data_IF_726217506216
#
_entry.id   IF_726217506216
#
_cell.length_a   1.000
_cell.length_b   1.000
_cell.length_c   1.000
_cell.angle_alpha   90.00
_cell.angle_beta   90.00
_cell.angle_gamma   90.00
#
_symmetry.space_group_name_H-M   'P 1'
#
loop_
_entity.id
_entity.type
_entity.pdbx_description
1 polymer ?
#
# COMPACT_ATOMS: atom_id res chain seq x y z
N UNK A 1 22.39 -16.65 -8.72
CA UNK A 1 23.59 -15.28 -8.25
C UNK A 1 24.01 -15.46 -6.88
N UNK A 2 24.83 -15.35 -6.11
CA UNK A 2 25.76 -15.17 -4.48
C UNK A 2 25.46 -13.95 -4.28
N UNK A 3 24.50 -13.44 -2.99
CA UNK A 3 24.80 -12.36 -2.65
C UNK A 3 25.92 -12.04 -1.98
N UNK A 4 26.75 -10.79 -2.71
CA UNK A 4 27.77 -10.56 -1.91
C UNK A 4 27.83 -10.32 -0.38
N UNK A 5 28.90 -10.54 0.33
CA UNK A 5 28.57 -9.38 2.14
C UNK A 5 27.98 -8.25 1.58
N UNK A 6 29.54 -7.37 1.34
CA UNK A 6 28.32 -5.83 0.62
C UNK A 6 26.57 -5.80 0.55
N UNK A 7 26.20 -6.76 -0.23
CA UNK A 7 24.98 -6.15 -0.38
C UNK A 7 23.56 -7.22 0.65
N UNK A 8 24.48 -8.17 1.41
CA UNK A 8 23.38 -8.34 2.70
C UNK A 8 23.57 -6.86 3.75
N UNK A 9 24.67 -6.48 4.02
CA UNK A 9 25.26 -5.18 4.53
C UNK A 9 24.09 -4.19 4.16
N UNK A 10 24.37 -3.93 2.95
CA UNK A 10 23.11 -2.91 2.25
C UNK A 10 21.85 -3.31 2.53
N UNK A 11 20.97 -4.70 2.47
CA UNK A 11 20.03 -4.30 2.77
C UNK A 11 19.40 -4.46 4.20
N UNK A 12 20.27 -5.31 5.36
CA UNK A 12 20.11 -5.21 6.71
C UNK A 12 20.07 -3.48 7.08
N UNK A 13 21.09 -2.46 6.68
CA UNK A 13 21.07 -1.34 6.86
C UNK A 13 19.81 -0.98 6.36
N UNK A 14 19.23 -0.80 5.11
CA UNK A 14 17.95 -0.20 5.04
C UNK A 14 16.97 -0.89 5.40
N UNK A 15 16.90 -1.88 5.93
CA UNK A 15 15.46 -2.59 6.77
C UNK A 15 15.70 -1.98 8.01
N UNK A 16 17.36 -1.74 8.67
CA UNK A 16 16.91 -1.43 10.12
C UNK A 16 16.95 0.38 10.02
N UNK A 17 17.16 0.75 9.24
CA UNK A 17 16.60 2.20 8.92
C UNK A 17 15.36 2.59 8.89
N UNK A 18 14.51 1.73 7.73
CA UNK A 18 12.97 1.63 7.83
C UNK A 18 12.12 1.61 9.24
N UNK A 19 13.11 0.70 9.67
CA UNK A 19 12.28 0.29 11.22
C UNK A 19 12.21 1.12 12.28
N UNK A 20 13.82 2.01 11.90
CA UNK A 20 13.71 3.16 12.98
C UNK A 20 12.85 4.32 12.98
N UNK A 21 12.66 4.91 11.17
CA UNK A 21 12.17 5.48 11.19
C UNK A 21 10.75 5.42 11.15
N UNK A 22 10.11 4.28 11.09
CA UNK A 22 8.66 3.66 11.35
C UNK A 22 8.32 3.86 12.88
N UNK A 23 9.12 3.52 14.23
CA UNK A 23 9.85 3.19 15.69
C UNK A 23 9.57 4.93 16.25
N UNK A 24 10.09 5.81 15.60
CA UNK A 24 10.56 7.70 15.18
C UNK A 24 8.87 7.61 15.42
N UNK A 25 8.51 7.78 14.35
CA UNK A 25 7.30 8.45 13.84
C UNK A 25 6.15 7.64 14.92
N UNK A 26 6.41 6.07 15.14
CA UNK A 26 5.26 5.62 15.58
C UNK A 26 4.96 6.53 17.14
N UNK A 27 6.40 6.45 18.17
CA UNK A 27 6.52 7.25 19.32
C UNK A 27 5.62 8.40 19.67
N UNK A 28 4.91 8.76 18.60
CA UNK A 28 4.47 10.19 18.77
C UNK A 28 3.01 9.74 19.01
N UNK A 29 2.71 8.79 20.26
CA UNK A 29 1.83 8.04 20.20
C UNK A 29 0.38 8.86 21.23
N UNK A 30 0.68 10.09 21.22
CA UNK A 30 -0.33 10.98 22.05
C UNK A 30 -1.55 11.34 20.94
N UNK A 31 -1.53 11.15 20.07
CA UNK A 31 -3.11 11.48 19.00
C UNK A 31 -3.36 10.62 18.61
N UNK A 32 -3.89 9.40 19.10
CA UNK A 32 -4.72 8.18 18.23
C UNK A 32 -6.15 8.42 18.67
N UNK A 33 -5.69 9.24 19.73
CA UNK A 33 -7.56 9.45 19.66
C UNK A 33 -8.05 10.82 18.77
N UNK A 34 -7.21 11.68 18.01
CA UNK A 34 -7.61 12.72 17.37
C UNK A 34 -7.13 12.33 15.44
N UNK A 35 -7.17 10.59 15.20
CA UNK A 35 -7.30 10.19 14.03
C UNK A 35 -8.56 9.41 14.16
N UNK A 36 -9.49 10.67 14.00
CA UNK A 36 -11.00 10.51 13.20
C UNK A 36 -11.21 10.52 11.77
N UNK A 37 -11.79 9.37 10.32
CA UNK A 37 -11.40 9.82 9.65
C UNK A 37 -12.21 10.91 9.24
N UNK A 38 -12.07 12.47 9.16
CA UNK A 38 -12.73 13.67 9.27
C UNK A 38 -12.63 14.64 9.94
N UNK A 39 -12.08 14.28 10.85
CA UNK A 39 -11.37 15.53 11.73
C UNK A 39 -10.42 16.27 10.90
N UNK A 40 -10.97 17.47 9.88
CA UNK A 40 -10.32 18.81 9.73
C UNK A 40 -9.55 19.70 10.61
N UNK A 41 -9.42 18.89 11.78
CA UNK A 41 -8.54 20.07 12.82
C UNK A 41 -7.14 20.27 12.14
N UNK A 42 -6.64 21.03 12.01
CA UNK A 42 -5.69 21.65 10.95
C UNK A 42 -4.02 21.56 11.75
N UNK A 43 -4.10 20.81 12.77
CA UNK A 43 -3.23 20.48 14.15
C UNK A 43 -2.32 18.94 13.55
N UNK A 44 -2.42 17.59 12.89
CA UNK A 44 -1.70 16.89 13.09
C UNK A 44 -2.22 16.39 11.22
N UNK A 45 -3.07 16.90 10.38
CA UNK A 45 -2.40 16.34 9.15
C UNK A 45 -1.22 15.76 8.74
N UNK A 46 -0.97 15.10 7.50
CA UNK A 46 -0.24 14.99 6.95
C UNK A 46 -0.18 16.13 5.63
N UNK A 47 1.29 16.78 5.64
CA UNK A 47 1.14 17.56 4.50
C UNK A 47 0.99 17.40 3.60
N UNK A 48 0.26 17.86 2.32
CA UNK A 48 0.14 17.58 0.94
C UNK A 48 1.16 16.83 0.29
N UNK A 49 2.32 17.00 0.58
CA UNK A 49 3.33 16.53 -0.16
C UNK A 49 3.55 14.92 0.00
N UNK A 50 3.02 15.06 1.49
CA UNK A 50 3.84 13.76 2.57
C UNK A 50 2.55 12.63 1.87
N UNK A 51 1.36 13.27 1.58
CA UNK A 51 -0.02 12.27 0.98
C UNK A 51 0.29 11.90 -0.28
N UNK A 52 0.85 12.73 -1.30
CA UNK A 52 0.73 12.66 -2.41
C UNK A 52 1.66 11.43 -2.44
N UNK A 53 3.33 11.83 -1.83
CA UNK A 53 4.33 10.84 -2.16
C UNK A 53 3.85 9.55 -1.47
N UNK A 54 3.14 9.29 -0.65
CA UNK A 54 2.44 7.98 0.15
C UNK A 54 1.45 7.23 -0.92
N UNK A 55 0.76 8.20 -1.62
CA UNK A 55 -0.44 7.75 -2.20
C UNK A 55 0.15 6.95 -3.80
N UNK A 56 1.18 7.46 -4.20
CA UNK A 56 2.15 7.05 -5.06
C UNK A 56 3.09 5.56 -5.15
N UNK A 57 3.55 5.73 -3.44
CA UNK A 57 4.35 4.70 -3.27
C UNK A 57 3.81 3.52 -2.83
N UNK A 58 2.50 3.45 -3.01
CA UNK A 58 1.33 2.39 -2.31
C UNK A 58 0.82 2.14 -3.49
N UNK A 59 0.92 2.87 -4.76
CA UNK A 59 0.34 2.15 -5.69
C UNK A 59 1.71 1.27 -6.53
N UNK A 60 2.93 1.51 -6.09
CA UNK A 60 4.15 0.80 -6.18
C UNK A 60 4.65 -0.56 -5.76
N UNK A 61 3.83 -1.67 -6.19
CA UNK A 61 4.24 -2.96 -5.56
C UNK A 61 4.86 -3.62 -6.25
N UNK A 62 5.30 -5.12 -5.94
CA UNK A 62 6.15 -6.37 -6.31
C UNK A 62 5.33 -6.51 -7.63
N UNK A 63 4.07 -5.79 -7.76
CA UNK A 63 3.35 -6.37 -8.89
C UNK A 63 3.73 -5.73 -9.92
N UNK A 64 3.97 -4.17 -10.18
CA UNK A 64 4.44 -3.11 -10.67
C UNK A 64 5.38 -3.31 -11.59
N UNK A 65 6.52 -4.08 -10.57
CA UNK A 65 7.78 -4.24 -11.13
C UNK A 65 8.50 -5.39 -11.73
N UNK A 66 7.34 -6.32 -11.12
CA UNK A 66 8.01 -7.78 -11.78
C UNK A 66 6.71 -8.27 -12.83
N UNK A 67 5.36 -7.92 -12.32
CA UNK A 67 4.20 -8.40 -13.11
C UNK A 67 4.34 -7.58 -14.41
N UNK A 68 4.15 -6.08 -14.30
CA UNK A 68 4.00 -5.40 -15.37
C UNK A 68 5.23 -5.30 -16.29
N UNK A 69 6.39 -5.53 -15.25
CA UNK A 69 7.71 -5.59 -16.68
C UNK A 69 8.05 -6.67 -17.25
N UNK A 70 7.59 -8.36 -16.78
CA UNK A 70 7.02 -9.16 -17.74
C UNK A 70 6.12 -9.08 -18.75
N UNK A 71 5.19 -8.18 -18.57
CA UNK A 71 3.75 -8.11 -19.19
C UNK A 71 4.18 -7.14 -20.55
N UNK A 72 5.13 -6.40 -19.88
CA UNK A 72 5.69 -5.37 -20.75
C UNK A 72 6.79 -5.98 -21.83
N UNK A 73 7.74 -7.20 -21.59
CA UNK A 73 7.92 -7.84 -22.18
C UNK A 73 7.61 -8.44 -23.47
N UNK A 74 6.32 -9.17 -23.36
CA UNK A 74 5.28 -9.94 -24.01
C UNK A 74 4.45 -8.76 -25.17
N UNK A 75 4.02 -7.67 -24.20
CA UNK A 75 2.80 -7.12 -24.59
C UNK A 75 3.53 -5.90 -25.64
N UNK A 76 4.75 -4.94 -25.21
CA UNK A 76 5.19 -4.11 -25.43
C UNK A 76 4.90 -2.77 -24.75
N UNK A 77 4.50 -2.09 -25.38
CA UNK A 77 3.88 -0.49 -25.14
C UNK A 77 2.53 -0.45 -25.13
N UNK A 78 1.67 -1.45 -25.49
CA UNK A 78 0.28 -2.05 -25.13
C UNK A 78 -0.04 -1.72 -23.45
N UNK A 79 0.79 -2.45 -22.50
CA UNK A 79 0.44 -2.71 -20.94
C UNK A 79 0.67 -0.43 -20.31
N UNK A 80 1.63 0.05 -21.07
CA UNK A 80 1.14 1.62 -20.65
C UNK A 80 0.10 2.26 -20.43
N UNK A 81 -1.20 1.81 -21.52
CA UNK A 81 -2.31 2.08 -22.02
C UNK A 81 -3.06 2.09 -20.25
N UNK A 82 -2.91 0.75 -19.81
CA UNK A 82 -3.55 0.63 -18.16
C UNK A 82 -2.92 1.63 -17.56
N UNK A 83 -1.92 1.96 -17.31
CA UNK A 83 -1.42 2.83 -16.21
C UNK A 83 -1.77 4.36 -16.68
N UNK A 84 -1.63 5.10 -17.83
CA UNK A 84 -2.41 6.05 -18.22
C UNK A 84 -3.83 6.38 -18.49
N UNK A 85 -5.01 4.99 -18.57
CA UNK A 85 -5.70 4.92 -18.41
C UNK A 85 -6.63 5.35 -16.69
N UNK A 86 -5.48 4.55 -16.10
CA UNK A 86 -5.55 4.66 -14.42
C UNK A 86 -5.36 6.70 -13.94
N UNK A 87 -4.31 7.02 -14.66
CA UNK A 87 -3.99 8.16 -14.46
C UNK A 87 -5.28 9.07 -14.47
N UNK A 88 -5.32 9.04 -15.83
CA UNK A 88 -7.04 9.85 -16.19
C UNK A 88 -8.05 9.51 -15.51
N UNK A 89 -8.57 8.71 -14.95
CA UNK A 89 -9.41 8.52 -14.06
C UNK A 89 -9.72 8.93 -12.80
N UNK A 90 -8.29 8.69 -12.53
CA UNK A 90 -8.08 9.17 -10.86
C UNK A 90 -8.23 10.97 -10.82
N UNK A 91 -7.55 11.80 -11.93
CA UNK A 91 -7.64 12.81 -12.17
C UNK A 91 -9.46 13.21 -12.94
N UNK A 92 -10.31 12.71 -13.09
CA UNK A 92 -11.46 12.75 -12.88
C UNK A 92 -12.25 12.73 -11.39
N UNK A 93 -11.66 11.61 -10.62
CA UNK A 93 -12.12 11.15 -9.23
C UNK A 93 -11.53 12.13 -8.26
N UNK A 94 -10.37 12.30 -8.82
CA UNK A 94 -10.15 14.05 -7.89
C UNK A 94 -11.16 15.08 -8.13
N UNK A 95 -11.13 15.39 -8.57
CA UNK A 95 -12.08 16.52 -9.70
C UNK A 95 -13.13 16.61 -9.40
N UNK A 96 -13.97 15.77 -9.05
CA UNK A 96 -15.29 15.78 -9.22
C UNK A 96 -16.08 14.78 -8.19
N UNK A 97 -15.30 13.92 -7.91
CA UNK A 97 -15.97 12.50 -7.19
C UNK A 97 -15.39 13.25 -5.40
N UNK A 98 -14.48 13.41 -5.43
CA UNK A 98 -13.76 13.50 -3.86
C UNK A 98 -14.20 15.04 -3.36
N UNK A 99 -13.98 15.86 -3.95
CA UNK A 99 -15.06 16.94 -3.47
C UNK A 99 -16.56 16.58 -2.76
N UNK A 100 -17.68 16.06 -3.80
CA UNK A 100 -18.34 15.53 -3.13
C UNK A 100 -18.36 14.52 -1.72
N UNK A 101 -17.33 13.68 -2.12
CA UNK A 101 -17.39 12.57 -0.33
C UNK A 101 -17.15 13.13 0.45
N UNK A 102 -15.60 13.97 0.31
CA UNK A 102 -15.60 15.15 1.45
C UNK A 102 -16.42 15.93 2.03
N UNK A 103 -17.38 16.44 0.98
CA UNK A 103 -18.15 17.46 1.45
C UNK A 103 -19.50 16.67 2.47
N UNK A 104 -19.93 15.49 2.24
CA UNK A 104 -20.85 14.78 2.29
C UNK A 104 -20.36 13.44 3.62
N UNK A 105 -19.08 13.73 3.76
CA UNK A 105 -18.22 12.92 5.24
C UNK A 105 -18.36 11.45 4.90
N UNK A 106 -17.89 11.02 3.46
CA UNK A 106 -18.06 9.82 3.08
C UNK A 106 -16.82 9.30 3.15
N UNK A 107 -16.06 8.07 3.55
CA UNK A 107 -14.70 7.46 3.61
C UNK A 107 -14.28 6.77 3.16
N UNK A 108 -15.25 5.88 2.64
CA UNK A 108 -15.25 4.79 2.24
C UNK A 108 -15.96 4.45 1.24
N UNK A 109 -15.96 3.60 0.21
CA UNK A 109 -16.99 3.20 -0.66
C UNK A 109 -18.16 2.34 -0.22
N UNK A 110 -18.12 1.28 1.15
CA UNK A 110 -18.93 0.67 1.69
C UNK A 110 -19.99 1.50 2.16
N UNK A 111 -19.43 2.98 2.89
CA UNK A 111 -20.35 3.33 3.75
C UNK A 111 -21.21 4.23 2.44
N UNK A 112 -20.40 4.94 1.67
CA UNK A 112 -21.34 5.13 -0.04
C UNK A 112 -22.55 4.73 -0.10
N UNK A 113 -22.16 3.39 -0.27
CA UNK A 113 -23.07 2.10 -0.41
C UNK A 113 -24.12 2.21 0.34
N UNK A 114 -24.01 2.17 1.54
CA UNK A 114 -24.83 2.01 2.67
C UNK A 114 -25.92 3.22 2.96
N UNK A 115 -25.67 4.54 2.62
CA UNK A 115 -26.40 5.58 2.53
C UNK A 115 -27.00 5.26 1.50
N UNK A 116 -26.64 4.99 0.02
CA UNK A 116 -27.82 4.76 -0.89
C UNK A 116 -28.74 3.70 -1.55
N UNK A 117 -28.22 2.65 -0.67
CA UNK A 117 -28.64 0.98 -0.52
C UNK A 117 -29.10 0.13 0.03
N UNK A 118 -28.64 0.85 1.58
CA UNK A 118 -28.70 -0.22 2.88
C UNK A 118 -27.58 -0.82 3.43
N UNK A 119 -28.26 -0.93 4.70
CA UNK A 119 -26.48 -1.68 5.33
C UNK A 119 -26.53 -3.20 4.55
N UNK A 120 -27.36 -3.73 4.44
CA UNK A 120 -27.09 -5.04 3.46
C UNK A 120 -25.88 -4.95 2.52
N UNK A 121 -26.20 -3.96 1.61
CA UNK A 121 -25.29 -3.86 0.67
C UNK A 121 -23.68 -3.66 0.93
N UNK A 122 -23.37 -2.72 2.07
CA UNK A 122 -22.35 -2.10 2.76
C UNK A 122 -21.56 -3.85 3.08
N UNK A 123 -22.51 -4.08 3.51
CA UNK A 123 -21.83 -5.78 4.58
C UNK A 123 -21.29 -6.66 3.15
N UNK A 124 -22.47 -7.03 2.43
CA UNK A 124 -21.61 -7.82 0.77
C UNK A 124 -20.49 -7.15 0.12
N UNK A 125 -20.43 -5.55 0.09
CA UNK A 125 -19.41 -4.95 -0.62
C UNK A 125 -18.35 -5.01 0.23
N UNK A 126 -18.04 -4.59 2.06
CA UNK A 126 -17.14 -5.17 2.65
C UNK A 126 -16.51 -6.29 2.60
N UNK A 127 -16.99 -7.65 2.63
CA UNK A 127 -17.02 -8.84 2.58
C UNK A 127 -15.86 -9.22 0.90
N UNK A 128 -16.83 -8.61 0.13
CA UNK A 128 -16.34 -8.78 -1.59
C UNK A 128 -15.14 -7.93 -1.10
N UNK A 129 -15.00 -6.84 -1.30
CA UNK A 129 -13.46 -6.55 -0.99
C UNK A 129 -12.36 -7.37 0.00
N UNK A 130 -12.79 -7.49 1.48
CA UNK A 130 -11.90 -8.20 1.96
C UNK A 130 -11.36 -9.87 1.49
N UNK A 131 -12.35 -10.44 0.88
CA UNK A 131 -11.97 -11.55 0.02
C UNK A 131 -10.66 -11.65 -1.13
N UNK A 132 -11.49 -10.30 -1.81
CA UNK A 132 -10.62 -9.86 -3.12
C UNK A 132 -8.93 -9.48 -2.09
N UNK A 133 -9.08 -8.59 -1.66
CA UNK A 133 -7.96 -8.31 -1.07
C UNK A 133 -6.81 -9.19 -0.28
N UNK A 134 -7.28 -10.32 0.66
CA UNK A 134 -6.68 -11.22 1.34
C UNK A 134 -6.67 -12.39 -0.02
N UNK A 135 -7.28 -12.65 -0.85
CA UNK A 135 -6.90 -13.91 -1.36
C UNK A 135 -6.49 -13.58 -2.83
N UNK A 136 -6.62 -12.39 -3.06
CA UNK A 136 -6.29 -11.76 -5.05
C UNK A 136 -4.70 -11.08 -4.41
N UNK A 137 -5.00 -9.79 -4.08
CA UNK A 137 -3.92 -8.60 -3.86
C UNK A 137 -2.91 -9.11 -3.24
N UNK A 138 -2.97 -9.46 -2.05
CA UNK A 138 -2.18 -9.87 -0.81
C UNK A 138 -1.40 -11.81 -0.90
N UNK A 139 -2.30 -12.01 -1.76
CA UNK A 139 -1.22 -13.64 -2.39
C UNK A 139 -1.05 -12.93 -3.76
N UNK A 140 -1.03 -12.25 -4.55
CA UNK A 140 -0.21 -11.80 -5.84
C UNK A 140 1.23 -11.51 -5.12
N UNK A 141 0.99 -10.12 -4.37
CA UNK A 141 2.28 -9.33 -3.64
C UNK A 141 2.92 -9.94 -3.40
N UNK A 142 2.29 -10.91 -2.48
CA UNK A 142 3.61 -12.12 -1.08
C UNK A 142 4.43 -12.88 -2.68
N UNK A 143 3.62 -13.61 -3.68
CA UNK A 143 4.10 -14.29 -4.25
C UNK A 143 5.27 -13.75 -5.40
N UNK A 144 4.94 -12.56 -6.13
CA UNK A 144 5.75 -12.15 -6.51
C UNK A 144 7.34 -11.58 -5.93
N UNK A 145 7.09 -11.23 -4.86
CA UNK A 145 7.88 -10.37 -3.79
C UNK A 145 8.83 -11.70 -3.22
N UNK A 146 8.30 -12.70 -3.07
CA UNK A 146 9.08 -13.95 -2.37
C UNK A 146 9.68 -14.14 -4.04
N UNK A 147 8.73 -14.63 -5.33
CA UNK A 147 9.99 -14.77 -6.33
C UNK A 147 11.23 -13.96 -6.68
N UNK A 148 11.01 -12.50 -6.23
CA UNK A 148 12.06 -11.79 -5.95
C UNK A 148 13.18 -12.10 -5.28
N UNK A 149 13.10 -12.41 -4.04
CA UNK A 149 13.61 -12.70 -3.40
C UNK A 149 14.10 -14.15 -3.80
N UNK A 150 13.73 -15.06 -4.04
CA UNK A 150 14.27 -16.20 -4.46
C UNK A 150 15.60 -15.86 -5.87
N UNK A 151 15.21 -15.29 -6.86
CA UNK A 151 15.69 -14.72 -7.70
C UNK A 151 17.45 -14.12 -7.14
N UNK A 152 17.23 -13.09 -6.34
CA UNK A 152 18.34 -12.38 -5.91
C UNK A 152 19.31 -13.44 -4.96
N UNK A 153 18.33 -13.96 -3.91
CA UNK A 153 19.15 -14.50 -3.17
C UNK A 153 18.89 -16.10 -3.11
N UNK A 154 19.06 -16.96 -4.08
CA UNK A 154 18.69 -17.79 -3.88
C UNK A 154 17.98 -18.97 -3.20
N UNK A 155 17.05 -18.33 -2.38
CA UNK A 155 16.02 -19.01 -1.34
C UNK A 155 15.29 -19.66 -2.25
N UNK A 156 14.61 -20.91 -1.29
CA UNK A 156 13.65 -21.60 -2.18
C UNK A 156 12.18 -20.66 -1.55
N UNK A 157 11.49 -20.39 -2.77
CA UNK A 157 10.17 -19.60 -2.67
C UNK A 157 9.29 -19.47 -1.13
N UNK A 158 9.11 -21.01 -0.98
CA UNK A 158 8.44 -20.91 0.17
C UNK A 158 9.09 -20.28 1.71
N UNK A 159 10.18 -20.54 1.91
CA UNK A 159 11.01 -19.78 2.87
C UNK A 159 10.98 -18.32 2.93
N UNK A 160 10.70 -17.80 1.54
CA UNK A 160 10.76 -16.55 1.48
C UNK A 160 9.63 -15.67 1.64
N UNK A 161 8.32 -16.61 1.01
CA UNK A 161 7.37 -16.00 1.17
C UNK A 161 6.73 -16.16 2.60
N UNK A 162 6.97 -16.62 3.74
CA UNK A 162 6.71 -16.75 5.29
C UNK A 162 7.64 -16.06 5.95
N UNK A 163 8.93 -15.87 5.76
CA UNK A 163 9.53 -14.79 6.14
C UNK A 163 8.89 -13.40 5.73
N UNK A 164 8.67 -12.68 4.53
CA UNK A 164 7.84 -11.62 3.84
C UNK A 164 7.03 -11.72 4.70
N UNK A 165 5.80 -12.75 4.27
CA UNK A 165 4.49 -12.73 5.74
C UNK A 165 4.95 -12.14 6.51
N UNK A 166 5.60 -13.03 7.53
CA UNK A 166 5.80 -12.67 8.85
C UNK A 166 6.02 -10.99 8.84
N UNK A 167 7.40 -10.66 8.09
CA UNK A 167 8.13 -9.11 8.08
C UNK A 167 6.34 -8.51 8.18
N UNK A 168 5.76 -8.66 6.81
CA UNK A 168 5.04 -7.57 6.82
C UNK A 168 3.85 -7.54 7.55
N UNK A 169 3.30 -8.71 8.11
CA UNK A 169 2.19 -8.47 9.23
C UNK A 169 2.81 -7.97 10.83
N UNK A 170 4.22 -8.55 11.29
CA UNK A 170 4.74 -7.39 12.53
C UNK A 170 4.63 -6.10 12.04
N UNK A 171 5.31 -6.19 11.30
CA UNK A 171 5.32 -4.12 10.45
C UNK A 171 3.91 -3.79 10.47
N UNK A 172 2.54 -4.40 10.00
CA UNK A 172 1.50 -3.41 10.12
C UNK A 172 0.97 -3.80 11.49
N UNK A 173 1.67 -4.68 12.14
CA UNK A 173 0.88 -5.01 13.74
C UNK A 173 1.02 -3.62 14.81
N UNK A 174 3.07 -3.48 14.11
CA UNK A 174 3.66 -2.40 15.14
C UNK A 174 3.53 -0.88 14.95
N UNK A 175 3.13 -0.39 13.52
CA UNK A 175 3.58 0.35 12.93
C UNK A 175 2.35 1.09 12.36
N UNK A 176 1.61 1.87 12.63
CA UNK A 176 0.27 2.73 12.42
C UNK A 176 0.39 3.46 11.34
N UNK A 177 -1.07 4.07 10.23
CA UNK A 177 -0.95 3.87 9.33
C UNK A 177 -0.10 5.77 9.34
N UNK A 178 -0.17 6.51 9.86
CA UNK A 178 0.83 7.63 9.96
C UNK A 178 2.16 7.19 9.85
N UNK A 179 2.49 6.01 10.24
CA UNK A 179 3.74 5.70 10.41
C UNK A 179 4.48 5.12 9.21
N UNK A 180 3.51 4.47 8.67
CA UNK A 180 3.18 3.89 7.02
C UNK A 180 3.57 4.46 6.23
N UNK A 181 2.53 5.74 6.38
CA UNK A 181 2.72 6.89 5.32
C UNK A 181 4.20 7.76 5.05
N UNK A 182 4.81 7.75 6.04
CA UNK A 182 6.54 8.47 6.16
C UNK A 182 7.14 7.43 5.96
N UNK A 183 6.96 6.11 6.23
CA UNK A 183 8.16 4.93 5.64
C UNK A 183 8.07 4.54 3.86
N UNK A 184 6.68 5.09 3.87
CA UNK A 184 6.31 4.75 1.92
C UNK A 184 7.32 6.22 1.08
N UNK A 185 7.70 7.18 1.87
CA UNK A 185 8.24 8.17 1.39
C UNK A 185 9.40 8.18 1.68
N UNK A 186 10.42 7.11 1.99
CA UNK A 186 11.70 6.38 2.26
C UNK A 186 12.21 5.47 1.19
#
# INVERSE_FOLDING_TARGET
MHLSLLDILVVILYATFVLIVAQFVSREKDDRQKYSPGSTSAKGSLPWWAIGTSLIAANISAEQIIGMSGSAYVLGMAIASYEWTAAAVLLIVGKYFLPIFLKNQIYTMPEFLKRRYGPRIQLVMAVFWLILSVFVNLTAILWLGATAVHTVTGLTVWPSLILLGLFAGNYALYVGVKAVAFTDVV
#
